data_IF_587824860431
#
_entry.id   IF_587824860431
#
_cell.length_a   1.000
_cell.length_b   1.000
_cell.length_c   1.000
_cell.angle_alpha   90.00
_cell.angle_beta   90.00
_cell.angle_gamma   90.00
#
_symmetry.space_group_name_H-M   'P 1'
#
loop_
_entity.id
_entity.type
_entity.pdbx_description
1 polymer ?
#
# COMPACT_ATOMS: atom_id res chain seq x y z
N UNK A 1 -9.26 1.64 -4.24
CA UNK A 1 -7.79 2.29 -3.60
C UNK A 1 -7.16 3.20 -4.16
N UNK A 2 -6.81 2.78 -5.58
CA UNK A 2 -5.37 3.28 -5.98
C UNK A 2 -6.16 4.78 -6.79
N UNK A 3 -7.25 4.77 -6.89
CA UNK A 3 -8.24 5.61 -8.07
C UNK A 3 -8.04 7.09 -6.77
N UNK A 4 -8.06 6.90 -5.29
CA UNK A 4 -8.39 7.81 -4.11
C UNK A 4 -7.06 8.14 -3.70
N UNK A 5 -5.85 7.41 -4.14
CA UNK A 5 -4.70 8.21 -4.29
C UNK A 5 -4.51 8.91 -5.30
N UNK A 6 -4.85 9.10 -6.54
CA UNK A 6 -4.39 9.39 -7.64
C UNK A 6 -5.65 10.98 -7.23
N UNK A 7 -6.78 10.71 -6.95
CA UNK A 7 -7.91 12.14 -7.06
C UNK A 7 -7.32 12.49 -5.68
N UNK A 8 -6.36 12.55 -4.66
CA UNK A 8 -6.29 12.62 -3.68
C UNK A 8 -7.08 13.27 -2.24
N UNK A 9 -8.52 12.19 -2.88
CA UNK A 9 -9.09 11.84 -1.43
C UNK A 9 -8.32 10.95 -0.11
N UNK A 10 -8.00 11.87 0.50
CA UNK A 10 -6.98 10.62 1.18
C UNK A 10 -8.29 10.76 2.70
N UNK A 11 -8.75 11.07 2.99
CA UNK A 11 -9.70 11.46 3.86
C UNK A 11 -10.42 9.29 4.29
N UNK A 12 -10.81 9.33 2.82
CA UNK A 12 -11.63 8.12 2.53
C UNK A 12 -10.32 6.86 2.93
N UNK A 13 -9.22 6.97 2.38
CA UNK A 13 -8.23 6.15 2.33
C UNK A 13 -8.03 4.87 3.47
N UNK A 14 -8.30 5.11 4.99
CA UNK A 14 -8.45 4.52 5.48
C UNK A 14 -9.42 3.64 5.88
N UNK A 15 -10.45 4.03 5.28
CA UNK A 15 -11.76 3.24 5.11
C UNK A 15 -12.00 2.53 4.30
N UNK A 16 -11.36 2.43 3.26
CA UNK A 16 -11.12 1.98 2.03
C UNK A 16 -10.35 0.56 2.15
N UNK A 17 -9.03 0.98 3.53
CA UNK A 17 -8.13 0.08 3.09
C UNK A 17 -8.98 -0.89 4.03
N UNK A 18 -9.32 -0.41 5.49
CA UNK A 18 -10.39 -1.58 5.88
C UNK A 18 -11.19 -2.39 4.95
N UNK A 19 -11.87 -2.25 4.45
CA UNK A 19 -13.01 -2.91 3.45
C UNK A 19 -11.96 -3.54 2.54
N UNK A 20 -10.24 -3.09 1.89
CA UNK A 20 -10.08 -4.00 1.09
C UNK A 20 -9.39 -5.22 2.22
N UNK A 21 -9.11 -4.87 2.88
CA UNK A 21 -8.77 -6.02 4.04
C UNK A 21 -9.51 -6.89 4.55
N UNK A 22 -10.87 -6.61 4.53
CA UNK A 22 -11.91 -7.08 4.93
C UNK A 22 -12.89 -8.42 3.92
N UNK A 23 -12.41 -7.43 2.48
CA UNK A 23 -13.16 -8.25 1.36
C UNK A 23 -11.57 -9.86 1.18
N UNK A 24 -10.12 -9.64 1.97
CA UNK A 24 -9.16 -10.44 1.64
C UNK A 24 -7.92 -10.18 1.05
N UNK A 25 -8.29 -9.09 0.73
CA UNK A 25 -6.67 -8.75 0.20
C UNK A 25 -5.86 -8.51 1.55
N UNK A 26 -4.42 -8.80 0.71
CA UNK A 26 -3.35 -8.51 1.60
C UNK A 26 -2.65 -7.07 1.86
N UNK A 27 -2.26 -6.93 2.70
CA UNK A 27 -1.28 -5.76 2.81
C UNK A 27 -0.28 -5.73 2.10
N UNK A 28 0.52 -6.27 1.95
CA UNK A 28 1.58 -6.08 0.65
C UNK A 28 0.52 -6.11 -0.46
N UNK A 29 -0.55 -6.77 -1.19
CA UNK A 29 -1.08 -6.22 -2.45
C UNK A 29 -1.24 -4.93 -2.40
N UNK A 30 -1.84 -4.29 -1.20
CA UNK A 30 -2.42 -2.82 -1.15
C UNK A 30 -1.42 -2.13 -1.40
N UNK A 31 -0.42 -2.10 -0.39
CA UNK A 31 1.22 -1.12 -1.15
C UNK A 31 1.74 -1.28 -1.78
N UNK A 32 1.48 -2.85 -3.07
CA UNK A 32 2.32 -2.69 -4.02
C UNK A 32 1.56 -2.14 -5.32
N UNK A 33 0.08 -2.06 -4.83
CA UNK A 33 -0.75 -0.92 -5.96
C UNK A 33 -0.38 0.64 -6.05
N UNK A 34 0.24 0.59 -4.39
CA UNK A 34 0.22 2.32 -4.28
C UNK A 34 2.07 2.53 -5.19
N UNK A 35 2.52 1.31 -4.74
CA UNK A 35 4.04 1.79 -5.26
C UNK A 35 4.15 1.88 -6.51
N UNK A 36 3.17 1.14 -7.30
CA UNK A 36 2.89 1.57 -9.17
C UNK A 36 2.19 2.72 -9.52
N UNK A 37 1.68 3.29 -8.29
CA UNK A 37 1.00 4.91 -8.40
C UNK A 37 2.26 5.85 -8.90
N UNK A 38 3.21 5.40 -7.95
CA UNK A 38 4.36 6.73 -7.70
C UNK A 38 5.04 7.16 -9.16
N UNK A 39 5.02 6.71 -10.38
CA UNK A 39 5.12 7.20 -11.73
C UNK A 39 3.98 8.58 -11.99
N UNK A 40 2.81 7.95 -11.92
CA UNK A 40 1.69 8.83 -12.01
C UNK A 40 1.41 9.86 -11.23
N UNK A 41 1.16 9.71 -9.90
CA UNK A 41 0.85 10.74 -8.98
C UNK A 41 1.83 11.41 -8.39
N UNK A 42 3.83 11.24 -8.02
CA UNK A 42 4.41 11.53 -7.87
C UNK A 42 4.61 10.60 -6.42
N UNK A 43 5.80 11.20 -6.17
CA UNK A 43 6.61 10.28 -4.88
C UNK A 43 5.69 10.74 -3.56
N UNK A 44 5.65 12.20 -3.43
CA UNK A 44 4.59 12.80 -1.89
C UNK A 44 3.48 12.57 -2.28
N UNK A 45 3.00 12.35 -3.31
CA UNK A 45 1.19 11.34 -3.28
C UNK A 45 0.69 9.91 -2.73
N UNK A 46 1.96 9.62 -3.55
CA UNK A 46 2.27 7.68 -3.12
C UNK A 46 2.57 8.34 -1.59
N UNK A 47 3.25 8.93 -1.04
CA UNK A 47 3.72 8.64 0.32
C UNK A 47 2.82 8.88 1.35
N UNK A 48 2.43 9.91 1.11
CA UNK A 48 1.00 10.33 2.31
C UNK A 48 -0.04 9.60 2.04
N UNK A 49 -0.42 8.72 0.96
CA UNK A 49 -1.42 7.16 0.65
C UNK A 49 -0.73 6.35 1.42
N UNK A 50 0.07 6.11 1.26
CA UNK A 50 1.38 4.89 1.95
C UNK A 50 1.22 5.06 3.90
N UNK A 51 0.74 6.18 3.98
CA UNK A 51 0.94 6.71 5.53
C UNK A 51 -0.70 6.45 6.02
N UNK A 52 -1.85 7.09 5.77
CA UNK A 52 -2.78 6.47 5.73
C UNK A 52 -3.23 4.76 5.32
N UNK A 53 -2.42 4.14 4.75
CA UNK A 53 -2.17 2.77 4.52
C UNK A 53 -1.71 1.84 5.88
N UNK A 54 -0.18 2.36 6.08
CA UNK A 54 0.06 2.01 7.36
C UNK A 54 -0.32 2.26 8.38
N UNK A 55 -1.19 2.99 8.76
CA UNK A 55 -2.18 3.42 10.10
C UNK A 55 -2.67 2.39 10.20
N UNK A 56 -3.76 2.38 8.89
CA UNK A 56 -5.14 1.54 9.21
C UNK A 56 -4.32 -0.18 9.26
N UNK A 57 -3.54 -0.39 8.64
CA UNK A 57 -3.17 -1.96 8.93
C UNK A 57 -2.37 -2.00 10.32
N UNK A 58 -1.93 -1.45 10.82
CA UNK A 58 -1.23 -1.15 12.11
C UNK A 58 -2.13 -1.59 13.31
N UNK A 59 -3.93 -0.43 12.91
CA UNK A 59 -4.93 -0.92 13.65
C UNK A 59 -5.80 -1.71 13.70
N UNK A 60 -5.64 -2.70 12.27
CA UNK A 60 -6.18 -4.21 12.34
C UNK A 60 -5.29 -5.47 12.56
N UNK A 61 -3.74 -4.89 13.36
CA UNK A 61 -2.95 -5.82 14.26
C UNK A 61 -2.11 -6.15 13.42
N UNK A 62 -1.83 -5.64 11.91
CA UNK A 62 -1.46 -6.55 11.15
C UNK A 62 0.96 -5.97 11.62
N UNK A 63 1.68 -6.71 11.81
CA UNK A 63 2.48 -5.84 12.10
C UNK A 63 3.25 -5.24 10.70
N UNK A 64 3.99 -4.36 10.42
CA UNK A 64 4.41 -3.93 9.66
C UNK A 64 6.23 -4.02 10.41
N UNK A 65 7.34 -3.73 9.53
CA UNK A 65 7.20 -4.01 7.68
C UNK A 65 6.86 -5.68 8.04
N UNK A 66 5.98 -5.83 6.29
CA UNK A 66 5.63 -6.67 6.01
C UNK A 66 6.66 -7.90 5.61
N UNK A 67 6.48 -8.72 5.27
CA UNK A 67 7.57 -10.20 4.99
C UNK A 67 8.13 -9.81 3.16
N UNK A 68 9.37 -9.74 3.34
CA UNK A 68 9.79 -9.53 2.09
C UNK A 68 9.22 -10.63 0.92
N UNK A 69 9.12 -9.78 -0.55
CA UNK A 69 8.23 -10.29 -1.66
C UNK A 69 10.08 -10.46 -2.52
N UNK A 70 10.69 -10.24 -2.50
CA UNK A 70 12.19 -10.25 -3.24
C UNK A 70 11.82 -12.22 -3.56
N UNK A 71 11.78 -12.29 -5.46
CA UNK A 71 12.04 -13.62 -5.40
C UNK A 71 13.59 -13.91 -5.87
N UNK A 72 14.13 -12.74 -6.28
CA UNK A 72 15.52 -12.85 -6.98
C UNK A 72 16.32 -12.29 -6.21
N UNK A 73 17.81 -13.42 -5.75
CA UNK A 73 19.11 -12.75 -4.99
C UNK A 73 20.24 -12.50 -5.99
N UNK A 74 21.31 -12.07 -5.11
CA UNK A 74 22.26 -11.59 -5.87
C UNK A 74 22.70 -12.50 -6.75
N UNK A 75 22.66 -13.94 -6.55
CA UNK A 75 22.90 -15.20 -7.26
C UNK A 75 22.19 -15.61 -8.47
N UNK A 76 21.05 -15.24 -8.37
CA UNK A 76 20.56 -15.48 -9.82
C UNK A 76 19.43 -14.35 -10.43
N UNK A 77 20.56 -13.26 -10.39
CA UNK A 77 19.84 -11.72 -11.04
C UNK A 77 20.74 -11.52 -12.37
N UNK A 78 20.78 -12.62 -12.81
CA UNK A 78 21.32 -12.84 -14.37
C UNK A 78 20.68 -13.95 -15.18
#
# INVERSE_FOLDING_TARGET
>A
LVALAASRTLEEMKIQTEAALRVGLSPVEIKEALYQCAPYIGFPGTESALRLVNEAVVEKGIPLPVESQATVTEESRF
#
